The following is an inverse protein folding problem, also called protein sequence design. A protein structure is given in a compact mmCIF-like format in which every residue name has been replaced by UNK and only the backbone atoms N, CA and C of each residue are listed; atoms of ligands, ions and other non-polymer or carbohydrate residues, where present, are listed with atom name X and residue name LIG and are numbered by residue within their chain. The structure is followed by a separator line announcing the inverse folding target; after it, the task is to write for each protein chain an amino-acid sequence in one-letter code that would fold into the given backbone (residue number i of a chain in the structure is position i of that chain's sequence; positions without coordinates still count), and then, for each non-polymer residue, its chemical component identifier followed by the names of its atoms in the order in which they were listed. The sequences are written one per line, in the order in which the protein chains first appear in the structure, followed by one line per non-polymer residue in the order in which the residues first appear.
data_IF_599459064333
#
_entry.id   IF_599459064333
#
_cell.length_a   1.000
_cell.length_b   1.000
_cell.length_c   1.000
_cell.angle_alpha   90.00
_cell.angle_beta   90.00
_cell.angle_gamma   90.00
#
_symmetry.space_group_name_H-M   'P 1'
#
loop_
_entity.id
_entity.type
_entity.pdbx_description
1 polymer ?
#
# COMPACT_ATOMS: atom_id res chain seq x y z
N UNK A 1 -29.23 0.22 -9.86
CA UNK A 1 -28.52 0.80 -11.00
C UNK A 1 -28.31 -0.09 -12.41
N UNK A 2 -27.52 -0.94 -12.29
CA UNK A 2 -26.92 -1.71 -13.40
C UNK A 2 -28.34 -2.78 -13.95
N UNK A 3 -28.79 -3.58 -12.49
CA UNK A 3 -29.83 -4.30 -12.95
C UNK A 3 -31.35 -3.95 -13.36
N UNK A 4 -31.11 -2.74 -13.12
CA UNK A 4 -32.47 -1.98 -13.79
C UNK A 4 -32.34 -1.10 -14.70
N UNK A 5 -31.04 -1.26 -15.42
CA UNK A 5 -31.13 -0.77 -16.83
C UNK A 5 -30.56 0.69 -16.35
N UNK A 6 -30.11 1.45 -15.48
CA UNK A 6 -29.86 3.03 -15.27
C UNK A 6 -28.86 3.73 -16.18
N UNK A 7 -27.86 2.69 -16.39
CA UNK A 7 -26.68 3.12 -16.71
C UNK A 7 -26.28 2.38 -18.20
N UNK A 8 -25.22 3.21 -19.05
CA UNK A 8 -25.18 2.16 -20.39
C UNK A 8 -23.94 1.54 -20.26
N UNK A 9 -23.16 1.99 -19.10
CA UNK A 9 -22.12 1.02 -19.60
C UNK A 9 -22.26 0.09 -17.71
N UNK A 10 -21.64 -0.99 -17.44
CA UNK A 10 -21.25 -1.07 -16.08
C UNK A 10 -20.12 -0.82 -15.42
N UNK A 11 -19.82 0.46 -15.77
CA UNK A 11 -18.96 1.18 -14.87
C UNK A 11 -19.13 2.34 -14.11
N UNK A 12 -18.19 2.89 -13.52
CA UNK A 12 -18.43 4.28 -13.27
C UNK A 12 -16.33 4.74 -12.77
N UNK A 13 -16.92 6.20 -12.68
CA UNK A 13 -15.19 7.23 -12.62
C UNK A 13 -15.23 7.68 -12.06
N UNK A 14 -13.97 8.35 -11.46
CA UNK A 14 -13.73 9.60 -10.84
C UNK A 14 -12.99 10.53 -11.43
N UNK A 15 -13.46 11.52 -11.29
CA UNK A 15 -12.32 12.64 -11.22
C UNK A 15 -12.83 13.31 -10.10
N UNK A 16 -11.01 14.18 -9.57
CA UNK A 16 -10.99 14.54 -7.99
C UNK A 16 -10.19 15.93 -8.35
N UNK A 17 -10.68 16.86 -8.15
CA UNK A 17 -9.55 18.03 -8.44
C UNK A 17 -8.95 18.24 -7.30
N UNK A 18 -7.54 18.65 -7.66
CA UNK A 18 -7.03 19.06 -6.55
C UNK A 18 -7.18 20.45 -6.41
N UNK A 19 -7.75 21.39 -7.47
CA UNK A 19 -7.61 22.97 -7.58
C UNK A 19 -8.63 23.40 -6.14
N UNK A 20 -8.06 23.65 -4.91
CA UNK A 20 -9.38 24.33 -3.97
C UNK A 20 -9.72 25.50 -4.26
N UNK A 21 -9.00 26.26 -5.05
CA UNK A 21 -9.74 27.49 -5.63
C UNK A 21 -10.71 27.93 -6.42
N UNK A 22 -10.92 26.46 -7.42
CA UNK A 22 -11.89 26.30 -8.09
C UNK A 22 -13.36 25.83 -7.58
N UNK A 23 -14.51 26.53 -8.21
CA UNK A 23 -15.38 25.68 -7.63
C UNK A 23 -16.05 23.99 -7.72
N UNK A 24 -15.81 23.35 -8.53
CA UNK A 24 -15.78 22.13 -8.48
C UNK A 24 -14.86 21.33 -7.69
N UNK A 25 -15.20 20.68 -7.06
CA UNK A 25 -14.31 19.63 -6.29
C UNK A 25 -13.89 18.58 -7.02
N UNK A 26 -15.13 18.18 -7.93
CA UNK A 26 -14.52 16.90 -8.79
C UNK A 26 -15.88 15.72 -8.96
N UNK A 27 -16.08 15.37 -9.73
CA UNK A 27 -16.78 14.38 -10.41
C UNK A 27 -17.11 12.78 -10.45
N UNK A 28 -17.99 12.45 -10.30
CA UNK A 28 -18.23 10.89 -10.39
C UNK A 28 -19.35 10.65 -11.21
N UNK A 29 -18.72 9.61 -12.24
CA UNK A 29 -19.48 9.46 -13.52
C UNK A 29 -20.46 8.18 -13.33
N UNK A 30 -22.22 7.48 -13.33
CA UNK A 30 -21.92 6.00 -13.64
C UNK A 30 -22.60 5.78 -14.46
N UNK A 31 -22.18 4.71 -15.26
CA UNK A 31 -22.29 4.83 -16.56
C UNK A 31 -21.78 4.69 -17.89
N UNK A 32 -20.27 5.19 -17.50
CA UNK A 32 -19.42 6.07 -18.62
C UNK A 32 -17.70 6.46 -17.73
N UNK A 33 -17.25 7.37 -18.47
CA UNK A 33 -15.98 8.06 -18.32
C UNK A 33 -16.50 9.50 -19.14
N UNK A 34 -15.62 10.33 -18.77
CA UNK A 34 -15.60 12.05 -19.22
C UNK A 34 -14.31 11.98 -19.73
N UNK A 35 -13.73 11.95 -21.25
CA UNK A 35 -12.78 12.17 -21.87
C UNK A 35 -12.08 13.46 -21.97
N UNK A 36 -13.15 14.27 -20.70
CA UNK A 36 -12.40 15.89 -20.11
C UNK A 36 -11.89 15.59 -19.37
N UNK A 37 -11.87 14.71 -18.46
CA UNK A 37 -11.12 14.46 -17.29
C UNK A 37 -9.74 13.49 -17.09
N UNK A 38 -9.28 13.24 -18.31
CA UNK A 38 -7.83 12.39 -18.55
C UNK A 38 -7.29 12.64 -19.55
N UNK A 39 -6.07 12.35 -20.15
CA UNK A 39 -5.05 12.25 -20.93
C UNK A 39 -4.18 10.57 -21.07
N UNK A 40 -4.63 10.43 -22.34
CA UNK A 40 -3.92 9.22 -22.86
C UNK A 40 -5.43 8.04 -22.70
N UNK A 41 -4.40 6.57 -22.51
CA UNK A 41 -5.21 5.52 -22.54
C UNK A 41 -5.50 5.48 -21.05
N UNK A 42 -6.51 4.66 -20.33
CA UNK A 42 -6.09 3.98 -19.21
C UNK A 42 -5.67 2.60 -18.94
N UNK A 43 -4.47 2.30 -18.40
CA UNK A 43 -4.05 1.09 -17.77
C UNK A 43 -4.68 0.43 -16.86
N UNK A 44 -5.63 -0.91 -17.79
CA UNK A 44 -6.46 -1.65 -16.72
C UNK A 44 -6.23 -2.83 -16.01
N UNK A 45 -6.01 -3.30 -14.71
CA UNK A 45 -5.65 -3.92 -14.01
C UNK A 45 -7.38 -4.76 -13.33
N UNK A 46 -6.76 -6.41 -13.47
CA UNK A 46 -7.89 -7.21 -13.09
C UNK A 46 -8.15 -6.80 -11.19
N UNK A 47 -9.80 -7.26 -10.45
CA UNK A 47 -9.64 -7.24 -9.73
C UNK A 47 -8.95 -8.41 -9.32
N UNK A 48 -8.45 -8.57 -8.24
CA UNK A 48 -7.89 -9.87 -6.84
C UNK A 48 -8.58 -10.50 -6.15
N UNK A 49 -9.35 -9.41 -5.61
CA UNK A 49 -9.78 -9.75 -4.13
C UNK A 49 -11.30 -9.33 -4.59
N UNK A 50 -12.71 -9.92 -4.59
CA UNK A 50 -14.00 -9.34 -4.71
C UNK A 50 -14.27 -9.24 -3.32
N UNK A 51 -15.23 -8.12 -3.18
CA UNK A 51 -15.04 -6.98 -2.20
C UNK A 51 -14.66 -5.91 -1.85
N UNK A 52 -13.61 -5.83 -2.46
CA UNK A 52 -12.78 -4.07 -2.66
C UNK A 52 -12.53 -4.39 -4.12
N UNK A 53 -12.17 -3.04 -4.37
CA UNK A 53 -11.34 -2.49 -5.99
C UNK A 53 -10.14 -2.65 -5.40
N UNK A 54 -9.50 -3.93 -5.48
CA UNK A 54 -8.68 -4.77 -4.73
C UNK A 54 -7.51 -4.83 -6.07
N UNK A 55 -6.64 -4.71 -6.74
CA UNK A 55 -5.56 -5.45 -7.68
C UNK A 55 -3.96 -5.51 -6.82
N UNK A 56 -3.60 -6.32 -7.66
CA UNK A 56 -1.80 -6.81 -7.54
C UNK A 56 -1.21 -4.93 -8.05
N UNK A 57 -0.52 -4.84 -7.45
CA UNK A 57 0.42 -4.06 -7.52
C UNK A 57 2.05 -3.96 -7.54
N UNK A 58 3.24 -3.27 -8.28
CA UNK A 58 4.59 -4.10 -8.22
C UNK A 58 4.72 -3.09 -7.14
N UNK A 59 6.27 -2.59 -7.34
CA UNK A 59 6.82 -2.08 -6.59
C UNK A 59 6.43 -0.73 -6.00
N UNK A 60 7.04 0.11 -4.87
CA UNK A 60 6.91 1.47 -4.85
C UNK A 60 8.42 2.04 -4.96
N UNK A 61 8.88 2.75 -5.61
CA UNK A 61 9.86 3.86 -6.19
C UNK A 61 10.27 4.91 -5.61
N UNK A 62 11.19 5.39 -4.76
CA UNK A 62 11.53 6.22 -3.88
C UNK A 62 12.93 7.13 -4.95
N UNK A 63 12.47 8.19 -5.73
CA UNK A 63 13.40 9.04 -6.88
C UNK A 63 13.90 7.43 -7.41
N UNK A 64 13.03 6.62 -7.92
CA UNK A 64 13.73 6.12 -9.02
C UNK A 64 14.55 4.34 -8.58
N UNK A 65 14.57 4.56 -6.71
CA UNK A 65 15.26 3.67 -6.41
C UNK A 65 14.43 2.62 -5.63
N UNK A 66 13.82 1.46 -5.43
CA UNK A 66 13.62 0.33 -5.05
C UNK A 66 12.89 0.40 -3.55
N UNK A 67 11.71 0.36 -2.88
CA UNK A 67 11.99 0.21 -1.63
C UNK A 67 12.27 -1.35 -0.82
N UNK A 68 11.93 -2.32 -2.13
CA UNK A 68 12.26 -3.53 -1.48
C UNK A 68 11.60 -4.53 -0.95
N UNK A 69 10.53 -3.41 -0.30
CA UNK A 69 9.09 -4.68 0.42
C UNK A 69 8.65 -5.15 -0.37
N UNK A 70 7.70 -4.54 -1.63
CA UNK A 70 7.01 -4.28 -2.39
C UNK A 70 7.37 -5.13 -3.59
N UNK A 71 8.92 -5.71 -3.72
CA UNK A 71 9.72 -5.77 -5.47
C UNK A 71 9.19 -7.23 -5.68
N UNK A 72 8.47 -8.25 -4.74
CA UNK A 72 7.82 -9.78 -4.56
C UNK A 72 6.55 -9.12 -5.48
N UNK A 73 5.69 -7.97 -5.22
CA UNK A 73 4.38 -7.44 -5.65
C UNK A 73 4.05 -7.51 -3.85
N UNK A 74 2.92 -6.33 -4.44
CA UNK A 74 2.01 -6.50 -3.10
C UNK A 74 0.69 -6.42 -3.61
N UNK A 75 -0.30 -5.90 -2.62
CA UNK A 75 -1.88 -5.45 -2.87
C UNK A 75 -2.19 -3.90 -2.91
N UNK A 76 -2.96 -3.47 -3.58
CA UNK A 76 -3.66 -2.30 -3.58
C UNK A 76 -5.02 -2.11 -3.74
N UNK A 77 -5.45 -0.91 -3.27
CA UNK A 77 -7.20 -1.05 -3.07
C UNK A 77 -6.83 0.71 -3.67
N UNK A 78 -8.35 1.02 -4.45
CA UNK A 78 -8.20 2.19 -4.87
C UNK A 78 -9.72 2.79 -4.10
N UNK A 79 -9.55 3.49 -2.96
CA UNK A 79 -10.39 3.81 -2.28
C UNK A 79 -10.76 5.48 -2.37
N UNK A 80 -12.00 5.87 -3.02
CA UNK A 80 -12.26 7.39 -2.74
C UNK A 80 -12.32 8.00 -1.63
N UNK A 81 -12.84 7.15 -0.40
CA UNK A 81 -13.11 7.21 0.51
C UNK A 81 -12.20 7.63 1.68
N UNK A 82 -10.96 7.54 1.05
CA UNK A 82 -9.72 7.71 1.85
C UNK A 82 -8.69 8.99 1.45
N UNK A 83 -8.42 9.83 2.44
CA UNK A 83 -7.73 10.84 1.86
C UNK A 83 -5.85 10.73 1.53
N UNK A 84 -5.54 9.76 2.49
CA UNK A 84 -4.01 9.70 2.65
C UNK A 84 -3.83 8.35 1.81
N UNK A 85 -2.67 7.91 1.86
CA UNK A 85 -2.24 6.87 0.98
C UNK A 85 -1.17 6.30 2.49
N UNK A 86 -2.14 4.64 2.77
CA UNK A 86 -1.92 3.69 3.34
C UNK A 86 -1.00 2.85 2.57
N UNK A 87 0.08 2.44 3.82
CA UNK A 87 0.87 1.32 3.22
C UNK A 87 1.88 0.67 4.50
N UNK A 88 2.62 -0.34 4.00
CA UNK A 88 3.64 -1.12 5.11
C UNK A 88 4.24 0.10 5.59
N UNK A 89 4.99 -0.46 7.24
CA UNK A 89 5.39 0.95 7.87
C UNK A 89 6.36 0.79 6.94
N UNK A 90 7.21 -0.10 6.95
CA UNK A 90 8.48 -0.35 5.93
C UNK A 90 9.19 0.59 4.78
N UNK A 91 7.83 0.84 4.39
CA UNK A 91 7.81 1.63 3.22
C UNK A 91 7.13 3.15 3.05
N UNK A 92 6.52 3.46 4.17
CA UNK A 92 6.29 4.93 4.95
C UNK A 92 6.95 4.86 5.66
N UNK A 93 8.02 4.76 6.46
CA UNK A 93 9.15 5.06 7.05
C UNK A 93 10.53 5.37 6.43
N UNK A 94 10.60 4.41 4.79
CA UNK A 94 11.78 5.15 3.82
C UNK A 94 11.12 6.68 3.22
N UNK A 95 9.92 6.64 2.54
CA UNK A 95 9.69 7.96 2.29
C UNK A 95 9.50 9.10 2.91
N UNK A 96 8.85 9.00 4.46
CA UNK A 96 9.14 9.87 5.50
C UNK A 96 10.51 10.19 5.47
N UNK A 97 11.31 9.49 5.72
CA UNK A 97 12.75 9.60 5.87
C UNK A 97 13.67 10.66 4.38
N UNK A 98 13.03 10.10 3.42
CA UNK A 98 13.27 10.60 2.00
C UNK A 98 12.81 12.10 2.46
N UNK A 99 11.20 12.24 2.17
CA UNK A 99 10.84 13.73 2.56
C UNK A 99 11.15 14.42 3.35
N UNK A 100 11.99 14.09 4.24
CA UNK A 100 12.19 14.84 5.84
C UNK A 100 11.16 15.02 6.99
N UNK A 101 10.00 14.11 6.62
CA UNK A 101 8.99 14.09 7.61
C UNK A 101 9.33 13.44 8.70
N UNK A 102 8.62 13.87 9.87
CA UNK A 102 9.52 13.74 11.25
C UNK A 102 8.25 12.10 11.20
N UNK A 103 9.06 10.93 11.40
CA UNK A 103 8.56 9.74 12.23
C UNK A 103 8.63 10.24 13.75
N UNK A 104 7.69 9.20 13.87
CA UNK A 104 7.28 8.51 15.15
C UNK A 104 8.19 7.94 15.62
N UNK A 105 9.61 7.97 16.13
CA UNK A 105 10.37 6.98 17.03
C UNK A 105 9.80 6.04 17.43
N UNK A 106 10.06 4.93 17.08
CA UNK A 106 9.84 3.34 17.89
C UNK A 106 10.86 3.37 18.88
N UNK A 107 10.53 3.37 20.18
CA UNK A 107 11.65 3.10 20.70
C UNK A 107 12.50 1.47 20.86
N UNK A 108 10.82 1.00 20.72
CA UNK A 108 11.36 -0.58 19.98
C UNK A 108 12.11 -0.59 19.06
N UNK A 109 12.22 -0.12 18.05
CA UNK A 109 12.68 0.02 16.85
C UNK A 109 14.30 0.45 17.31
N UNK A 110 14.34 1.63 17.83
CA UNK A 110 15.46 2.20 18.45
C UNK A 110 16.31 1.24 19.91
N UNK A 111 16.08 0.53 20.21
CA UNK A 111 16.43 -0.79 21.30
C UNK A 111 17.04 -1.72 20.46
N UNK A 112 15.96 -2.43 19.39
CA UNK A 112 16.60 -3.52 18.22
C UNK A 112 17.74 -3.04 17.71
N UNK A 113 18.04 -1.48 17.00
CA UNK A 113 19.19 -0.92 16.29
C UNK A 113 20.17 -1.25 17.08
N UNK A 114 20.30 -0.37 18.54
CA UNK A 114 21.14 -0.21 19.62
C UNK A 114 21.67 -1.74 20.07
N UNK A 115 20.84 -2.63 20.57
CA UNK A 115 21.34 -3.94 21.36
C UNK A 115 21.39 -4.96 19.70
N UNK A 116 20.93 -4.91 19.15
CA UNK A 116 21.02 -5.98 18.25
C UNK A 116 21.52 -5.83 16.93
N UNK A 117 21.74 -4.60 16.69
CA UNK A 117 22.02 -3.98 14.97
C UNK A 117 23.12 -4.63 14.30
N UNK A 118 23.53 -4.72 15.07
CA UNK A 118 25.00 -5.37 14.71
C UNK A 118 24.93 -6.83 14.57
N UNK A 119 24.40 -7.86 15.59
CA UNK A 119 24.25 -9.03 15.42
C UNK A 119 23.66 -9.46 13.91
N UNK A 120 22.30 -8.60 13.65
CA UNK A 120 21.34 -8.94 12.01
C UNK A 120 22.05 -8.75 11.50
N UNK A 121 22.83 -7.41 11.24
CA UNK A 121 24.48 -7.25 10.13
C UNK A 121 24.93 -8.29 9.79
N UNK A 122 25.79 -8.80 10.66
CA UNK A 122 26.89 -9.70 10.62
C UNK A 122 26.07 -11.49 10.43
N UNK A 123 24.79 -11.74 10.73
CA UNK A 123 24.57 -12.68 10.57
C UNK A 123 23.54 -12.61 8.52
N UNK A 124 23.41 -11.19 7.94
CA UNK A 124 23.12 -11.16 6.77
C UNK A 124 24.35 -11.27 6.06
N UNK A 125 25.12 -10.44 6.43
CA UNK A 125 26.50 -10.65 5.75
C UNK A 125 27.38 -12.57 6.07
N UNK A 126 26.65 -13.31 6.63
CA UNK A 126 26.95 -14.60 7.07
C UNK A 126 26.07 -15.07 6.01
N UNK A 127 25.28 -14.89 4.96
CA UNK A 127 24.29 -15.02 3.99
C UNK A 127 23.08 -16.25 5.21
N UNK A 128 22.77 -15.58 6.31
CA UNK A 128 21.34 -16.19 6.55
C UNK A 128 19.91 -15.63 6.49
N UNK A 129 19.08 -16.47 6.23
CA UNK A 129 18.39 -16.46 5.52
C UNK A 129 17.37 -15.11 6.23
N UNK A 130 16.96 -14.31 5.67
CA UNK A 130 16.28 -13.22 6.34
C UNK A 130 15.02 -13.36 7.26
N UNK A 131 14.39 -14.33 6.51
CA UNK A 131 13.18 -14.85 7.53
C UNK A 131 13.25 -15.24 8.39
N UNK A 132 14.38 -16.09 8.59
CA UNK A 132 15.02 -16.61 9.90
C UNK A 132 15.20 -15.83 11.41
N UNK A 133 15.91 -14.61 10.67
CA UNK A 133 16.85 -14.04 11.36
C UNK A 133 16.23 -13.35 12.83
N UNK A 134 14.97 -12.96 12.69
CA UNK A 134 13.97 -12.53 13.35
C UNK A 134 13.44 -13.50 14.56
N UNK A 135 13.54 -14.84 14.46
CA UNK A 135 13.69 -16.27 15.73
C UNK A 135 14.70 -16.87 15.85
N UNK A 136 15.82 -16.73 15.17
CA UNK A 136 17.12 -17.13 15.78
C UNK A 136 17.72 -15.77 17.03
N UNK A 137 17.35 -14.72 16.61
CA UNK A 137 17.58 -13.56 17.96
C UNK A 137 16.38 -13.52 18.95
N UNK A 138 15.49 -14.41 18.29
CA UNK A 138 14.36 -14.62 19.90
C UNK A 138 13.14 -13.48 20.07
N UNK A 139 13.28 -13.24 18.79
CA UNK A 139 12.28 -11.77 19.01
C UNK A 139 10.82 -12.66 17.98
N UNK A 140 11.30 -13.41 17.39
CA UNK A 140 9.63 -13.80 16.85
C UNK A 140 9.52 -15.28 16.79
N UNK A 141 8.35 -15.26 17.34
CA UNK A 141 8.06 -17.43 17.60
C UNK A 141 7.95 -18.01 16.69
N UNK A 142 7.64 -17.48 15.50
CA UNK A 142 7.61 -17.97 13.72
C UNK A 142 9.24 -17.40 12.90
N UNK A 143 9.04 -18.62 12.10
CA UNK A 143 9.99 -18.77 11.12
C UNK A 143 10.06 -18.72 9.81
N UNK A 144 9.04 -18.37 9.24
CA UNK A 144 8.91 -18.25 7.81
C UNK A 144 7.75 -19.30 7.08
N UNK A 145 7.49 -20.49 7.81
CA UNK A 145 6.88 -21.23 7.24
C UNK A 145 5.57 -21.50 7.35
N UNK A 146 4.12 -20.71 7.84
CA UNK A 146 2.98 -20.30 8.09
C UNK A 146 2.49 -18.90 7.82
N UNK A 147 2.54 -18.56 6.74
CA UNK A 147 1.79 -17.32 6.61
C UNK A 147 0.71 -16.35 7.58
N UNK A 148 1.66 -15.34 7.96
CA UNK A 148 0.66 -14.77 9.15
C UNK A 148 -0.63 -14.33 8.37
N UNK A 149 -1.66 -14.54 8.61
CA UNK A 149 -3.06 -14.06 8.04
C UNK A 149 -3.04 -12.65 9.14
N UNK A 150 -2.45 -11.35 8.71
CA UNK A 150 -3.48 -10.19 9.23
C UNK A 150 -4.70 -10.27 8.70
N UNK A 151 -5.27 -10.71 9.65
CA UNK A 151 -6.63 -10.63 10.40
C UNK A 151 -6.51 -9.10 11.11
N UNK A 152 -6.55 -8.01 10.37
CA UNK A 152 -6.87 -7.19 10.48
C UNK A 152 -8.60 -7.03 9.86
N UNK A 153 -9.07 -7.61 11.10
CA UNK A 153 -11.03 -7.59 10.93
C UNK A 153 -10.91 -5.73 11.22
N UNK A 154 -11.13 -5.48 9.93
CA UNK A 154 -12.09 -4.07 10.13
C UNK A 154 -12.95 -3.78 10.59
N UNK A 155 -13.37 -3.37 11.53
CA UNK A 155 -15.46 -3.91 11.81
C UNK A 155 -16.01 -3.35 10.70
N UNK A 156 -16.51 -3.89 9.53
CA UNK A 156 -17.91 -4.03 8.93
C UNK A 156 -18.96 -3.82 10.22
N UNK A 157 -19.21 -2.75 10.24
CA UNK A 157 -20.36 -1.75 11.17
C UNK A 157 -20.72 -0.63 10.17
N UNK A 158 -21.94 -1.04 9.99
CA UNK A 158 -23.32 -0.32 9.34
C UNK A 158 -22.86 0.49 7.58
#
# INVERSE_FOLDING_TARGET
MVDQGLVKEPVFSFWLNRNTEEGEGGEIVFGGVDPNHYKGEHTYVPVTKKGYWQFDMGDVLIDGETTGFCGGGCSAIADSGTSLLAGPTTIITQINNAIGASGVISQECKTVVAEYGKTIIDMLLAEAQPEKICSQVGFCTFDGTAGVSFLVDWPASL
#
